data_IF_656212525793
#
_entry.id   IF_656212525793
#
_cell.length_a   1.000
_cell.length_b   1.000
_cell.length_c   1.000
_cell.angle_alpha   90.00
_cell.angle_beta   90.00
_cell.angle_gamma   90.00
#
_symmetry.space_group_name_H-M   'P 1'
#
loop_
_entity.id
_entity.type
_entity.pdbx_description
1 polymer ?
#
# COMPACT_ATOMS: atom_id res chain seq x y z
N UNK A 1 29.98 39.52 -34.44
CA UNK A 1 30.13 38.92 -32.64
C UNK A 1 29.42 37.51 -32.66
N UNK A 2 30.36 36.47 -32.53
CA UNK A 2 29.07 35.02 -32.65
C UNK A 2 30.27 33.74 -31.80
N UNK A 3 29.90 34.08 -30.81
CA UNK A 3 30.27 32.91 -30.28
C UNK A 3 30.63 32.50 -28.66
N UNK A 4 28.82 33.42 -27.93
CA UNK A 4 28.27 33.17 -26.54
C UNK A 4 27.55 32.22 -26.61
N UNK A 5 26.76 31.85 -27.88
CA UNK A 5 25.77 31.11 -27.70
C UNK A 5 25.61 29.40 -27.75
N UNK A 6 26.86 29.00 -28.01
CA UNK A 6 27.21 27.29 -28.21
C UNK A 6 27.59 27.23 -27.22
N UNK A 7 27.59 28.02 -26.14
CA UNK A 7 28.10 26.91 -24.65
C UNK A 7 27.12 26.64 -23.67
N UNK A 8 25.51 27.11 -23.79
CA UNK A 8 24.51 27.00 -23.26
C UNK A 8 23.79 25.32 -23.13
N UNK A 9 23.95 24.56 -24.05
CA UNK A 9 23.87 23.44 -24.94
C UNK A 9 24.75 22.64 -24.03
N UNK A 10 25.42 22.79 -23.25
CA UNK A 10 25.92 21.28 -22.96
C UNK A 10 25.74 20.68 -21.45
N UNK A 11 25.09 21.60 -20.62
CA UNK A 11 24.80 21.28 -19.09
C UNK A 11 23.37 20.79 -19.04
N UNK A 12 22.42 20.71 -19.72
CA UNK A 12 21.26 20.07 -19.81
C UNK A 12 20.91 18.45 -20.23
N UNK A 13 22.28 17.82 -20.22
CA UNK A 13 22.00 16.74 -20.56
C UNK A 13 21.98 15.67 -19.65
N UNK A 14 22.01 16.08 -18.42
CA UNK A 14 21.53 15.17 -16.95
C UNK A 14 20.59 16.07 -15.94
N UNK A 15 19.48 15.62 -16.53
CA UNK A 15 17.85 15.00 -15.97
C UNK A 15 17.41 14.02 -16.45
N UNK A 16 18.15 12.86 -15.95
CA UNK A 16 18.05 11.26 -16.46
C UNK A 16 16.80 10.81 -15.27
N UNK A 17 15.87 10.77 -15.84
CA UNK A 17 15.00 10.09 -14.86
C UNK A 17 14.77 10.20 -13.91
N UNK A 18 13.85 11.19 -13.18
CA UNK A 18 12.51 10.88 -12.19
C UNK A 18 11.61 10.04 -12.70
N UNK A 19 12.79 9.09 -12.14
CA UNK A 19 11.54 7.48 -12.44
C UNK A 19 10.12 7.85 -11.27
N UNK A 20 9.37 8.51 -11.83
CA UNK A 20 8.25 8.98 -10.58
C UNK A 20 7.92 7.37 -10.09
N UNK A 21 8.48 7.50 -8.96
CA UNK A 21 8.16 6.21 -7.64
C UNK A 21 6.76 7.10 -7.63
N UNK A 22 5.54 7.30 -8.60
CA UNK A 22 4.58 7.30 -7.95
C UNK A 22 4.12 6.73 -6.77
N UNK A 23 4.07 7.15 -5.63
CA UNK A 23 3.58 6.76 -4.28
C UNK A 23 2.31 6.57 -5.17
N UNK A 24 2.52 4.75 -5.02
CA UNK A 24 1.06 4.57 -5.38
C UNK A 24 0.42 4.40 -3.67
N UNK A 25 -0.54 5.68 -3.81
CA UNK A 25 -1.51 6.31 -2.51
C UNK A 25 -1.73 4.63 -2.01
N UNK A 26 -1.97 4.32 -0.88
CA UNK A 26 -2.21 2.97 0.10
C UNK A 26 -3.85 2.40 -0.37
N UNK A 27 -4.56 3.55 -0.91
CA UNK A 27 -5.70 3.77 -1.48
C UNK A 27 -5.67 2.90 -2.76
N UNK A 28 -5.57 3.14 -3.33
CA UNK A 28 -5.31 2.39 -4.93
C UNK A 28 -5.27 0.66 -4.65
N UNK A 29 -4.08 0.33 -3.85
CA UNK A 29 -4.21 -1.04 -3.59
C UNK A 29 -5.46 -2.16 -3.38
N UNK A 30 -6.59 -0.95 -2.93
CA UNK A 30 -7.74 -2.07 -2.63
C UNK A 30 -8.60 -1.49 -3.38
N UNK A 31 -8.66 -0.38 -4.16
CA UNK A 31 -9.16 -0.33 -5.39
C UNK A 31 -9.09 -0.95 -6.68
N UNK A 32 -7.99 -2.12 -7.43
CA UNK A 32 -7.06 -2.17 -8.14
C UNK A 32 -8.84 -3.17 -8.91
N UNK A 33 -9.45 -2.78 -10.11
CA UNK A 33 -10.24 -3.52 -10.94
C UNK A 33 -9.86 -5.11 -10.77
N UNK A 34 -8.34 -5.42 -11.07
CA UNK A 34 -8.18 -6.75 -11.13
C UNK A 34 -8.69 -7.66 -9.72
N UNK A 35 -8.14 -7.08 -8.71
CA UNK A 35 -8.38 -7.24 -7.12
C UNK A 35 -10.34 -7.81 -7.43
N UNK A 36 -10.57 -6.32 -7.89
CA UNK A 36 -12.51 -6.44 -7.42
C UNK A 36 -12.53 -7.64 -8.55
N UNK A 37 -12.20 -7.89 -9.70
CA UNK A 37 -12.70 -9.13 -10.66
C UNK A 37 -12.20 -10.64 -10.05
N UNK A 38 -11.28 -10.41 -9.38
CA UNK A 38 -10.65 -11.69 -8.86
C UNK A 38 -11.67 -12.21 -7.73
N UNK A 39 -11.86 -11.24 -6.42
CA UNK A 39 -13.17 -11.47 -5.41
C UNK A 39 -14.37 -11.88 -6.08
N UNK A 40 -14.63 -11.24 -7.56
CA UNK A 40 -15.60 -11.46 -8.04
C UNK A 40 -16.02 -12.67 -8.64
N UNK A 41 -14.89 -13.16 -9.28
CA UNK A 41 -14.92 -14.49 -9.41
C UNK A 41 -14.49 -15.86 -9.10
N UNK A 42 -14.34 -15.32 -7.78
CA UNK A 42 -13.85 -16.67 -6.63
C UNK A 42 -15.28 -17.73 -6.48
N UNK A 43 -15.09 -18.68 -7.05
CA UNK A 43 -16.09 -19.98 -7.13
C UNK A 43 -15.81 -20.94 -6.86
N UNK A 44 -14.46 -20.80 -5.87
CA UNK A 44 -13.71 -22.60 -5.08
C UNK A 44 -13.20 -22.00 -3.84
N UNK A 45 -13.47 -22.86 -2.79
CA UNK A 45 -12.64 -23.09 -1.48
C UNK A 45 -11.49 -21.98 -1.77
N UNK A 46 -10.48 -22.99 -2.60
CA UNK A 46 -8.99 -22.52 -2.80
C UNK A 46 -8.97 -21.21 -3.18
N UNK A 47 -10.06 -20.43 -4.34
CA UNK A 47 -9.85 -19.04 -4.79
C UNK A 47 -9.93 -18.04 -3.16
N UNK A 48 -10.79 -18.85 -2.58
CA UNK A 48 -11.18 -18.17 -1.47
C UNK A 48 -9.95 -17.43 -0.40
N UNK A 49 -9.36 -19.00 -0.17
CA UNK A 49 -8.12 -18.75 0.26
C UNK A 49 -7.23 -18.11 0.18
N UNK A 50 -6.59 -18.18 -1.26
CA UNK A 50 -5.81 -17.23 -1.84
C UNK A 50 -5.98 -15.81 -1.59
N UNK A 51 -7.35 -15.98 -1.95
CA UNK A 51 -7.72 -14.52 -1.98
C UNK A 51 -7.79 -13.63 -0.29
N UNK A 52 -7.95 -14.89 0.83
CA UNK A 52 -7.21 -14.30 2.17
C UNK A 52 -5.86 -13.79 2.56
N UNK A 53 -5.34 -14.90 1.95
CA UNK A 53 -3.64 -14.66 2.02
C UNK A 53 -2.84 -13.57 1.51
N UNK A 54 -3.43 -13.07 0.08
CA UNK A 54 -3.16 -11.81 -0.86
C UNK A 54 -3.65 -10.47 0.03
N UNK A 55 -4.64 -10.64 0.82
CA UNK A 55 -5.33 -9.92 1.69
C UNK A 55 -4.24 -9.48 3.03
N UNK A 56 -3.88 -10.88 3.38
CA UNK A 56 -3.07 -10.93 4.78
C UNK A 56 -1.59 -9.81 4.15
N UNK A 57 -1.22 -10.57 3.14
CA UNK A 57 0.00 -9.87 2.49
C UNK A 57 -0.04 -8.33 2.18
N UNK A 58 -0.82 -7.92 1.74
CA UNK A 58 -1.34 -6.23 1.69
C UNK A 58 -1.24 -6.16 2.96
N UNK A 59 -1.98 -6.32 4.21
CA UNK A 59 -1.99 -6.04 5.28
C UNK A 59 -0.47 -5.87 6.16
N UNK A 60 0.31 -6.77 5.87
CA UNK A 60 1.71 -7.00 6.36
C UNK A 60 2.09 -5.98 5.83
N UNK A 61 2.60 -5.45 4.64
CA UNK A 61 3.07 -4.66 3.82
C UNK A 61 3.21 -3.47 4.27
N UNK A 62 1.38 -3.00 4.57
CA UNK A 62 1.26 -1.78 5.51
C UNK A 62 1.53 -1.58 6.81
N UNK A 63 1.42 -2.66 7.69
CA UNK A 63 2.14 -2.10 9.02
C UNK A 63 3.61 -2.58 8.61
N UNK A 64 4.44 -2.67 7.67
CA UNK A 64 5.80 -2.80 7.52
C UNK A 64 6.10 -0.90 7.64
N UNK A 65 5.09 -0.25 5.92
CA UNK A 65 5.17 1.13 6.00
C UNK A 65 4.72 2.04 7.28
N UNK A 66 4.03 1.15 8.39
CA UNK A 66 3.65 2.03 9.78
C UNK A 66 4.84 2.32 11.06
N UNK A 67 5.43 0.80 10.86
CA UNK A 67 6.90 1.03 11.64
C UNK A 67 7.77 2.07 10.79
N UNK A 68 7.99 2.13 9.33
CA UNK A 68 8.77 2.86 8.67
C UNK A 68 8.57 4.40 9.24
N UNK A 69 7.45 4.49 9.55
CA UNK A 69 6.74 6.05 9.49
C UNK A 69 7.00 6.34 10.80
N UNK A 70 6.84 5.29 11.70
CA UNK A 70 7.13 6.10 13.66
C UNK A 70 8.46 6.11 13.89
N UNK A 71 9.47 5.40 13.07
CA UNK A 71 11.03 5.46 12.85
C UNK A 71 11.15 6.42 12.46
N UNK A 72 10.69 7.31 11.11
CA UNK A 72 10.71 8.48 10.67
C UNK A 72 10.42 9.62 11.89
N UNK A 73 8.99 9.82 12.33
CA UNK A 73 8.41 10.26 13.15
C UNK A 73 9.19 10.42 15.01
N UNK A 74 10.20 10.25 14.92
CA UNK A 74 10.75 9.24 16.25
C UNK A 74 12.52 10.61 15.78
N UNK A 75 12.75 10.43 14.52
CA UNK A 75 13.70 11.32 13.96
C UNK A 75 13.37 12.53 13.73
N UNK A 76 12.10 12.61 13.61
CA UNK A 76 11.96 14.77 13.60
C UNK A 76 11.50 14.89 14.48
N UNK A 77 11.56 13.97 15.67
CA UNK A 77 11.46 14.24 16.69
C UNK A 77 12.56 14.96 18.21
N UNK A 78 13.07 13.95 17.91
CA UNK A 78 15.01 14.38 18.25
C UNK A 78 15.69 15.22 17.56
N UNK A 79 15.27 15.44 16.04
CA UNK A 79 15.80 16.67 15.32
C UNK A 79 15.13 17.87 15.84
N UNK A 80 16.04 19.10 16.61
CA UNK A 80 16.20 20.32 16.48
C UNK A 80 15.34 20.93 14.89
N UNK A 81 14.48 20.76 14.68
CA UNK A 81 13.41 21.18 13.47
C UNK A 81 13.09 22.57 14.22
N UNK A 82 13.04 23.78 13.30
CA UNK A 82 12.35 24.66 13.53
C UNK A 82 11.47 25.08 13.05
N UNK A 83 10.16 25.81 13.25
CA UNK A 83 9.28 26.33 12.75
C UNK A 83 8.18 25.75 12.05
N UNK A 84 7.30 26.30 10.98
CA UNK A 84 6.28 25.78 10.20
C UNK A 84 6.82 24.17 9.72
N UNK A 85 7.89 24.18 8.81
CA UNK A 85 8.71 22.85 8.28
C UNK A 85 8.62 21.40 9.42
N UNK A 86 8.87 21.84 10.38
CA UNK A 86 9.22 20.87 11.56
C UNK A 86 7.64 20.24 11.72
N UNK A 87 6.77 21.35 12.36
CA UNK A 87 5.29 20.79 12.56
C UNK A 87 4.61 20.31 11.10
N UNK A 88 5.13 20.36 9.95
CA UNK A 88 4.66 20.32 9.16
C UNK A 88 4.89 18.82 8.84
N UNK A 89 6.06 17.89 8.64
CA UNK A 89 6.72 16.99 8.68
C UNK A 89 6.39 16.03 9.68
N UNK A 90 6.17 16.23 10.94
CA UNK A 90 5.23 15.60 11.96
C UNK A 90 4.23 15.58 11.88
N UNK A 91 3.32 16.27 11.27
CA UNK A 91 1.93 16.20 10.94
C UNK A 91 1.44 15.11 9.88
N UNK A 92 2.58 15.57 8.95
CA UNK A 92 1.75 14.63 7.76
C UNK A 92 2.33 13.35 7.46
N UNK A 93 3.23 13.29 8.65
CA UNK A 93 4.28 11.74 8.82
C UNK A 93 3.07 10.85 9.76
N UNK A 94 2.23 11.75 10.66
CA UNK A 94 1.67 10.87 11.75
C UNK A 94 -0.19 10.41 10.53
N UNK A 95 -0.05 11.42 10.11
CA UNK A 95 -1.63 11.36 9.42
C UNK A 95 -1.28 10.09 8.19
N UNK A 96 0.19 10.16 7.80
CA UNK A 96 0.68 8.58 6.36
C UNK A 96 0.69 7.41 7.52
N UNK A 97 0.82 7.64 8.93
CA UNK A 97 0.51 6.24 10.11
C UNK A 97 -0.76 6.00 10.54
N UNK A 98 -1.36 7.03 10.23
CA UNK A 98 -3.18 6.50 10.70
C UNK A 98 -3.33 6.35 9.20
N UNK A 99 -3.39 6.25 8.12
CA UNK A 99 -3.45 5.88 6.60
C UNK A 99 -3.40 4.46 6.58
N UNK A 100 -2.08 4.24 6.51
CA UNK A 100 -1.35 2.77 6.78
C UNK A 100 -1.61 1.52 7.73
N UNK A 101 -2.25 2.68 8.77
CA UNK A 101 -3.10 1.67 10.08
C UNK A 101 -4.71 1.26 9.16
N UNK A 102 -4.94 2.29 9.36
CA UNK A 102 -6.48 2.02 8.11
C UNK A 102 -6.57 0.95 7.16
N UNK A 103 -5.95 1.30 6.32
CA UNK A 103 -5.54 0.10 5.10
C UNK A 103 -4.96 -1.34 5.79
N UNK A 104 -3.99 -2.00 6.64
CA UNK A 104 -4.37 -2.62 7.33
C UNK A 104 -4.86 -3.41 7.89
N UNK A 105 -5.76 -2.94 8.45
CA UNK A 105 -7.11 -3.10 9.33
C UNK A 105 -8.07 -3.60 8.00
N UNK A 106 -8.23 -2.77 7.05
CA UNK A 106 -9.68 -2.92 5.94
C UNK A 106 -9.03 -4.09 5.37
N UNK A 107 -7.69 -4.43 4.80
CA UNK A 107 -6.93 -5.87 4.16
C UNK A 107 -7.06 -6.97 5.63
N UNK A 108 -7.29 -6.71 6.70
CA UNK A 108 -7.23 -7.48 7.83
C UNK A 108 -8.70 -8.07 7.52
N UNK A 109 -9.60 -7.41 7.62
CA UNK A 109 -11.18 -7.53 6.98
C UNK A 109 -11.62 -8.60 6.07
N UNK A 110 -10.89 -8.05 4.49
CA UNK A 110 -11.50 -8.56 3.65
C UNK A 110 -10.70 -10.23 3.94
N UNK A 111 -9.20 -9.89 4.63
CA UNK A 111 -9.34 -11.59 4.67
C UNK A 111 -9.87 -12.11 5.68
N UNK A 112 -10.16 -11.69 6.67
CA UNK A 112 -11.54 -12.87 7.63
C UNK A 112 -12.44 -13.32 6.84
N UNK A 113 -13.10 -12.38 6.32
CA UNK A 113 -14.24 -12.27 5.30
C UNK A 113 -13.81 -13.65 4.01
N UNK A 114 -13.04 -13.40 3.34
CA UNK A 114 -12.21 -14.83 2.47
C UNK A 114 -12.49 -15.85 3.13
N UNK A 115 -11.63 -16.17 4.16
CA UNK A 115 -11.55 -17.02 4.95
C UNK A 115 -13.10 -17.14 5.48
N UNK A 116 -14.14 -16.75 5.70
CA UNK A 116 -14.86 -17.23 6.29
C UNK A 116 -16.12 -17.70 5.27
N UNK A 117 -15.98 -17.28 3.97
CA UNK A 117 -16.85 -18.01 2.62
C UNK A 117 -15.98 -18.63 2.29
N UNK A 118 -14.00 -19.37 1.97
CA UNK A 118 -13.52 -20.67 2.29
C UNK A 118 -14.21 -21.62 3.08
N UNK A 119 -14.60 -21.11 4.42
CA UNK A 119 -14.86 -22.58 5.52
C UNK A 119 -16.37 -22.63 4.76
N UNK A 120 -17.50 -21.95 4.84
CA UNK A 120 -18.39 -22.23 4.30
C UNK A 120 -18.75 -23.06 3.22
N UNK A 121 -18.00 -23.20 2.29
CA UNK A 121 -17.89 -23.69 1.12
C UNK A 121 -17.17 -25.23 1.28
N UNK A 122 -16.48 -25.51 2.35
CA UNK A 122 -16.43 -26.71 2.88
C UNK A 122 -17.27 -27.07 3.76
N UNK A 123 -17.68 -26.64 4.64
CA UNK A 123 -19.05 -27.43 5.37
C UNK A 123 -19.80 -27.30 4.63
N UNK A 124 -20.49 -27.08 2.95
CA UNK A 124 -21.75 -27.37 2.12
C UNK A 124 -20.92 -28.61 1.77
N UNK A 125 -20.17 -28.58 0.99
CA UNK A 125 -19.47 -29.88 0.09
C UNK A 125 -19.08 -31.60 1.53
N UNK A 126 -18.78 -31.08 2.74
CA UNK A 126 -18.89 -31.96 3.61
C UNK A 126 -20.64 -32.42 3.51
N UNK A 127 -21.77 -31.80 3.91
CA UNK A 127 -22.73 -32.21 3.68
C UNK A 127 -23.63 -32.92 2.42
N UNK A 128 -23.25 -32.64 1.56
CA UNK A 128 -23.40 -32.98 0.10
C UNK A 128 -22.83 -34.60 -0.56
N UNK A 129 -21.53 -34.81 0.08
CA UNK A 129 -20.91 -35.66 0.15
C UNK A 129 -21.95 -37.29 1.19
N UNK A 130 -22.94 -36.56 2.08
CA UNK A 130 -23.18 -37.29 3.10
C UNK A 130 -24.51 -37.61 3.08
N UNK A 131 -25.29 -37.52 1.86
CA UNK A 131 -26.01 -38.28 1.04
C UNK A 131 -26.56 -39.27 0.38
#
# INVERSE_FOLDING_TARGET
MKTKIRKLWVVFSISGLTASCAQMDSHEAIQDPSIRMAVENAVTQCDHYVLAEHFEDAARKMLVKVEEKKALLEQYEKIRLYGWQSHNLKSRTSVLIRKYEQAAQSNMRHASSQRQKAHEFEGQYLRHDSL
#
